data_IF_869470675837
#
_entry.id   IF_869470675837
#
_cell.length_a   1.000
_cell.length_b   1.000
_cell.length_c   1.000
_cell.angle_alpha   90.00
_cell.angle_beta   90.00
_cell.angle_gamma   90.00
#
_symmetry.space_group_name_H-M   'P 1'
#
loop_
_entity.id
_entity.type
_entity.pdbx_description
1 polymer ?
#
# COMPACT_ATOMS: atom_id res chain seq x y z
N UNK A 1 -8.93 9.37 0.01
CA UNK A 1 -8.29 10.04 0.45
C UNK A 1 -8.66 11.43 0.84
N UNK A 2 -8.41 12.31 2.07
CA UNK A 2 -8.87 13.66 1.93
C UNK A 2 -7.97 14.04 1.59
N UNK A 3 -8.69 15.77 0.27
CA UNK A 3 -8.03 16.79 -0.07
C UNK A 3 -8.21 18.15 0.89
N UNK A 4 -7.10 18.94 1.16
CA UNK A 4 -7.09 19.91 1.50
C UNK A 4 -7.34 21.17 0.60
N UNK A 5 -8.47 22.62 0.33
CA UNK A 5 -7.31 23.54 0.03
C UNK A 5 -6.82 24.67 0.89
N UNK A 6 -6.16 24.98 0.60
CA UNK A 6 -5.45 26.00 1.27
C UNK A 6 -5.00 27.30 0.68
N UNK A 7 -5.50 28.02 1.37
CA UNK A 7 -5.43 29.81 0.97
C UNK A 7 -3.75 30.06 0.92
N UNK A 8 -3.81 31.59 0.76
CA UNK A 8 -2.39 31.97 0.29
C UNK A 8 -1.50 32.22 1.78
N UNK A 9 -1.96 32.10 2.67
CA UNK A 9 -1.52 31.93 3.65
C UNK A 9 -1.01 30.04 4.39
N UNK A 10 -1.70 29.43 3.69
CA UNK A 10 -1.68 27.81 4.01
C UNK A 10 -2.23 27.74 5.45
N UNK A 11 -3.72 28.53 5.67
CA UNK A 11 -4.68 27.99 5.94
C UNK A 11 -5.75 26.94 5.33
N UNK A 12 -6.02 25.71 5.92
CA UNK A 12 -7.35 25.03 5.64
C UNK A 12 -8.53 25.56 5.33
N UNK A 13 -9.22 25.93 4.01
CA UNK A 13 -10.25 26.80 3.72
C UNK A 13 -11.25 25.85 3.46
N UNK A 14 -10.92 24.31 2.77
CA UNK A 14 -12.51 23.56 2.32
C UNK A 14 -11.35 22.21 2.51
N UNK A 15 -12.16 21.24 3.44
CA UNK A 15 -11.87 19.45 3.18
C UNK A 15 -12.95 18.69 2.60
N UNK A 16 -12.35 17.90 1.67
CA UNK A 16 -13.37 17.08 0.71
C UNK A 16 -12.72 16.01 0.48
N UNK A 17 -13.50 14.99 0.00
CA UNK A 17 -13.06 13.29 -0.50
C UNK A 17 -12.85 13.70 -2.22
N UNK A 18 -11.55 13.23 -2.50
CA UNK A 18 -10.79 13.19 -3.76
C UNK A 18 -12.04 12.06 -4.35
N UNK A 19 -12.62 12.36 -5.35
CA UNK A 19 -13.31 11.55 -6.31
C UNK A 19 -12.80 10.75 -7.02
N UNK A 20 -12.70 9.39 -7.12
CA UNK A 20 -11.96 8.62 -8.36
C UNK A 20 -13.12 8.31 -9.69
N UNK A 21 -13.20 8.87 -10.74
CA UNK A 21 -13.74 8.83 -11.75
C UNK A 21 -12.56 7.32 -12.66
N UNK A 22 -13.43 7.21 -13.83
CA UNK A 22 -12.96 6.21 -14.74
C UNK A 22 -11.58 6.26 -15.37
N UNK A 23 -11.61 7.31 -15.51
CA UNK A 23 -10.26 8.03 -16.13
C UNK A 23 -9.11 7.43 -15.11
N UNK A 24 -8.79 7.66 -14.02
CA UNK A 24 -8.40 7.60 -12.97
C UNK A 24 -7.94 6.07 -12.69
N UNK A 25 -9.27 5.05 -13.15
CA UNK A 25 -9.18 3.47 -13.09
C UNK A 25 -8.32 3.28 -14.47
N UNK A 26 -8.69 3.76 -15.10
CA UNK A 26 -7.72 3.25 -16.38
C UNK A 26 -6.46 3.36 -16.68
N UNK A 27 -6.10 4.37 -16.30
CA UNK A 27 -4.88 4.63 -15.80
C UNK A 27 -3.58 3.96 -14.38
N UNK A 28 -4.53 3.64 -13.92
CA UNK A 28 -3.77 2.81 -12.91
C UNK A 28 -3.98 1.29 -13.23
N UNK A 29 -4.83 0.94 -14.02
CA UNK A 29 -4.62 -0.43 -14.36
C UNK A 29 -3.48 -0.64 -15.80
N UNK A 30 -3.40 0.63 -16.48
CA UNK A 30 -2.01 0.50 -17.40
C UNK A 30 -0.92 0.26 -16.68
N UNK A 31 -1.13 1.42 -15.41
CA UNK A 31 0.36 1.58 -14.74
C UNK A 31 1.06 0.11 -14.23
N UNK A 32 -0.16 -0.79 -13.75
CA UNK A 32 -0.40 -1.95 -13.23
C UNK A 32 0.43 -2.72 -14.00
N UNK A 33 -0.31 -2.89 -15.37
CA UNK A 33 0.79 -3.93 -16.50
C UNK A 33 1.87 -3.73 -16.67
N UNK A 34 2.09 -2.23 -16.95
CA UNK A 34 3.34 -1.62 -17.15
C UNK A 34 4.51 -2.08 -16.07
N UNK A 35 4.18 -2.26 -14.76
CA UNK A 35 4.47 -2.93 -13.98
C UNK A 35 4.92 -4.09 -13.70
N UNK A 36 4.05 -4.89 -13.83
CA UNK A 36 3.98 -6.32 -13.94
C UNK A 36 5.03 -6.88 -15.48
N UNK A 37 4.87 -5.89 -16.17
CA UNK A 37 5.47 -6.40 -17.74
C UNK A 37 7.19 -6.35 -17.52
N UNK A 38 7.62 -5.45 -16.73
CA UNK A 38 8.94 -4.52 -15.99
C UNK A 38 9.66 -5.60 -15.30
N UNK A 39 8.36 -6.19 -14.71
CA UNK A 39 8.94 -7.23 -13.38
C UNK A 39 9.17 -8.69 -13.92
N UNK A 40 7.96 -9.02 -15.42
CA UNK A 40 8.64 -10.73 -15.60
C UNK A 40 9.70 -10.31 -16.71
N UNK A 41 10.29 -9.40 -17.59
CA UNK A 41 10.96 -9.20 -18.54
C UNK A 41 12.81 -9.07 -17.05
N UNK A 42 12.39 -8.60 -16.29
CA UNK A 42 13.55 -8.52 -15.11
C UNK A 42 14.03 -9.79 -14.70
N UNK A 43 12.63 -10.48 -14.46
CA UNK A 43 13.09 -11.90 -13.72
C UNK A 43 13.42 -13.35 -15.11
N UNK A 44 12.48 -13.31 -16.30
CA UNK A 44 13.33 -13.90 -17.19
C UNK A 44 14.79 -13.48 -17.87
N UNK A 45 15.25 -12.12 -17.45
CA UNK A 45 16.85 -12.14 -17.57
C UNK A 45 17.58 -12.27 -16.22
N UNK A 46 16.80 -12.34 -15.28
CA UNK A 46 18.18 -13.22 -14.24
C UNK A 46 18.97 -11.74 -13.10
N UNK A 47 18.05 -10.32 -14.02
CA UNK A 47 19.00 -9.10 -13.93
C UNK A 47 18.85 -8.92 -12.43
N UNK A 48 19.54 -9.01 -11.24
CA UNK A 48 18.90 -8.44 -9.75
C UNK A 48 17.95 -6.56 -9.91
N UNK A 49 17.47 -6.80 -9.76
CA UNK A 49 16.64 -5.75 -9.59
C UNK A 49 15.20 -5.32 -8.04
N UNK A 50 14.98 -4.06 -7.95
CA UNK A 50 14.14 -4.06 -6.96
C UNK A 50 12.66 -4.44 -7.26
N UNK A 51 12.30 -5.67 -6.59
CA UNK A 51 10.61 -5.96 -6.97
C UNK A 51 10.12 -5.40 -5.75
N UNK A 52 8.59 -5.26 -5.69
CA UNK A 52 7.03 -4.70 -5.15
C UNK A 52 6.82 -5.92 -4.14
N UNK A 53 7.36 -6.54 -3.58
CA UNK A 53 6.66 -7.94 -2.45
C UNK A 53 5.51 -7.69 -1.84
N UNK A 54 4.82 -8.42 -1.80
CA UNK A 54 3.66 -8.34 -0.67
C UNK A 54 2.91 -9.40 -0.10
N UNK A 55 4.08 -10.09 0.86
CA UNK A 55 3.25 -11.26 1.76
C UNK A 55 2.19 -11.32 1.59
N UNK A 56 1.28 -12.50 1.96
CA UNK A 56 0.62 -12.96 2.62
C UNK A 56 0.47 -12.69 4.49
N UNK A 57 -1.16 -11.85 5.16
CA UNK A 57 -0.74 -11.48 6.46
C UNK A 57 0.29 -12.38 7.38
N UNK A 58 0.69 -11.72 8.41
CA UNK A 58 1.55 -12.84 9.35
C UNK A 58 0.47 -13.77 9.82
N UNK A 59 0.69 -14.92 10.35
CA UNK A 59 -0.03 -15.71 11.09
C UNK A 59 -1.11 -15.43 12.00
N UNK A 60 -0.23 -14.46 13.11
CA UNK A 60 -1.10 -13.91 14.54
C UNK A 60 -1.81 -13.01 13.83
N UNK A 61 -1.38 -12.04 13.17
CA UNK A 61 -2.34 -10.96 12.85
C UNK A 61 -3.51 -11.98 12.31
N UNK A 62 -3.24 -13.00 11.61
CA UNK A 62 -4.68 -13.15 11.01
C UNK A 62 -5.48 -14.25 11.94
N UNK A 63 -4.95 -14.94 12.58
CA UNK A 63 -5.85 -15.67 14.01
C UNK A 63 -6.50 -14.73 14.63
N UNK A 64 -5.64 -13.06 15.06
CA UNK A 64 -6.36 -12.17 15.69
C UNK A 64 -7.81 -11.60 14.67
N UNK A 65 -7.59 -11.38 13.39
CA UNK A 65 -8.71 -11.22 12.45
C UNK A 65 -9.59 -12.18 12.48
N UNK A 66 -9.68 -13.51 12.38
CA UNK A 66 -10.46 -14.25 12.76
C UNK A 66 -11.27 -14.76 13.86
N UNK A 67 -10.66 -14.28 14.83
CA UNK A 67 -11.10 -13.82 16.33
C UNK A 67 -12.28 -12.58 16.04
N UNK A 68 -11.72 -11.92 15.84
CA UNK A 68 -12.28 -10.61 15.67
C UNK A 68 -13.63 -10.59 15.06
N UNK A 69 -13.50 -11.33 13.67
CA UNK A 69 -14.74 -11.40 12.46
C UNK A 69 -16.03 -12.63 13.05
N UNK A 70 -15.05 -13.57 14.24
CA UNK A 70 -16.18 -14.23 14.94
C UNK A 70 -17.50 -13.44 15.30
N UNK A 71 -17.30 -12.29 16.18
CA UNK A 71 -17.71 -11.19 16.70
C UNK A 71 -18.89 -10.98 16.22
N UNK A 72 -18.79 -10.91 14.91
CA UNK A 72 -19.92 -10.18 13.63
C UNK A 72 -20.40 -11.29 12.46
N UNK A 73 -20.09 -12.49 13.19
CA UNK A 73 -20.70 -13.80 12.80
C UNK A 73 -19.99 -14.38 11.08
N UNK A 74 -18.88 -13.49 10.73
CA UNK A 74 -18.03 -13.68 9.49
C UNK A 74 -17.03 -14.64 9.95
N UNK A 75 -16.81 -14.42 8.80
CA UNK A 75 -15.77 -16.38 9.04
C UNK A 75 -14.82 -16.01 7.56
N UNK A 76 -13.34 -16.12 7.95
CA UNK A 76 -12.36 -16.47 6.62
C UNK A 76 -11.85 -17.97 6.63
N UNK A 77 -11.32 -18.29 5.23
CA UNK A 77 -10.42 -19.44 5.20
C UNK A 77 -9.17 -19.72 6.54
N UNK A 78 -9.02 -20.89 6.42
CA UNK A 78 -7.58 -20.90 7.63
C UNK A 78 -6.34 -20.19 6.36
N UNK A 79 -5.22 -19.73 7.61
CA UNK A 79 -4.47 -18.99 7.09
C UNK A 79 -3.79 -19.87 5.82
N UNK A 80 -3.58 -21.00 6.11
CA UNK A 80 -2.49 -21.72 4.73
C UNK A 80 -3.34 -21.61 3.18
N UNK A 81 -4.54 -21.48 3.51
CA UNK A 81 -5.32 -21.49 2.40
C UNK A 81 -5.66 -19.74 2.03
N UNK A 82 -5.62 -19.21 2.65
CA UNK A 82 -5.86 -17.32 2.57
C UNK A 82 -5.85 -17.37 1.14
N UNK A 83 -6.41 -16.81 0.70
CA UNK A 83 -6.14 -15.58 -1.24
C UNK A 83 -6.44 -14.58 -1.42
N UNK A 84 -6.15 -13.34 -1.83
CA UNK A 84 -6.72 -12.12 -2.19
C UNK A 84 -8.19 -12.50 -2.13
N UNK A 85 -8.75 -12.99 -3.05
CA UNK A 85 -10.08 -13.01 -3.41
C UNK A 85 -11.15 -13.53 -1.97
N UNK A 86 -10.54 -13.90 -1.31
CA UNK A 86 -11.49 -14.14 0.02
C UNK A 86 -11.44 -12.85 0.96
N UNK A 87 -10.43 -12.01 0.83
CA UNK A 87 -10.65 -10.55 1.57
C UNK A 87 -11.80 -9.73 0.28
N UNK A 88 -11.67 -10.02 -0.59
CA UNK A 88 -12.37 -8.92 -1.73
C UNK A 88 -13.46 -9.59 -1.54
N UNK A 89 -13.98 -10.78 -1.36
CA UNK A 89 -15.42 -11.23 -0.73
C UNK A 89 -16.29 -10.88 0.16
N UNK A 90 -14.88 -10.74 1.54
CA UNK A 90 -15.55 -10.28 2.56
C UNK A 90 -15.72 -8.96 2.48
N UNK A 91 -15.25 -8.08 2.03
CA UNK A 91 -15.60 -6.90 1.70
C UNK A 91 -16.82 -6.44 0.80
N UNK A 92 -16.76 -7.27 -0.07
CA UNK A 92 -18.13 -7.05 -0.62
C UNK A 92 -19.40 -7.82 0.19
N UNK A 93 -19.25 -8.75 1.14
CA UNK A 93 -20.36 -9.43 1.84
C UNK A 93 -20.62 -7.84 2.70
N UNK A 94 -19.69 -7.11 3.33
CA UNK A 94 -19.50 -6.40 4.26
C UNK A 94 -20.44 -5.02 4.12
N UNK A 95 -20.11 -4.90 3.02
CA UNK A 95 -20.11 -3.16 2.65
C UNK A 95 -21.23 -2.28 2.35
N UNK A 96 -22.63 -2.93 3.05
CA UNK A 96 -23.74 -2.20 2.87
C UNK A 96 -24.22 -2.17 4.49
N UNK A 97 -23.13 -2.87 5.44
CA UNK A 97 -23.27 -2.84 7.20
C UNK A 97 -22.95 -1.44 7.74
N UNK A 98 -23.52 -1.28 8.94
CA UNK A 98 -23.23 -0.21 9.63
C UNK A 98 -22.02 -0.23 10.22
N UNK A 99 -21.26 -1.45 10.42
CA UNK A 99 -20.13 -1.74 10.63
C UNK A 99 -19.15 -2.35 9.30
N UNK A 100 -19.22 -1.98 8.51
CA UNK A 100 -18.49 -2.21 7.93
C UNK A 100 -16.80 -1.64 7.21
N UNK A 101 -16.59 0.06 7.64
CA UNK A 101 -15.47 0.63 8.13
C UNK A 101 -14.57 -0.08 9.15
N UNK A 102 -15.51 -0.18 10.42
CA UNK A 102 -14.48 -0.94 11.44
C UNK A 102 -13.90 -2.45 10.64
N UNK A 103 -14.86 -3.28 10.13
CA UNK A 103 -14.42 -4.44 9.50
C UNK A 103 -13.48 -4.32 8.27
N UNK A 104 -13.64 -3.24 7.58
CA UNK A 104 -12.39 -3.38 7.11
C UNK A 104 -11.00 -2.17 7.20
N UNK A 105 -11.34 -1.55 8.40
CA UNK A 105 -9.96 -1.42 8.82
C UNK A 105 -9.14 -2.40 9.56
N UNK A 106 -10.15 -3.43 10.22
CA UNK A 106 -9.41 -3.95 10.34
C UNK A 106 -8.61 -5.42 9.63
N UNK A 107 -9.59 -5.31 8.73
CA UNK A 107 -8.80 -6.35 7.09
C UNK A 107 -7.33 -6.02 6.90
N UNK A 108 -7.51 -4.24 6.76
CA UNK A 108 -6.33 -3.78 6.14
C UNK A 108 -5.02 -3.55 7.45
N UNK A 109 -5.44 -3.25 8.83
CA UNK A 109 -4.13 -3.80 9.55
C UNK A 109 -3.48 -4.94 9.42
N UNK A 110 -4.63 -5.84 8.92
CA UNK A 110 -4.16 -7.30 9.38
C UNK A 110 -3.07 -7.89 8.25
N UNK A 111 -2.80 -6.87 7.34
CA UNK A 111 -1.83 -7.07 6.38
C UNK A 111 -0.32 -6.79 6.75
N UNK A 112 0.62 -7.49 5.68
CA UNK A 112 1.74 -7.38 5.45
C UNK A 112 1.99 -6.11 4.90
N UNK A 113 3.18 -5.23 5.09
CA UNK A 113 3.68 -4.03 4.49
C UNK A 113 4.03 -4.57 3.49
N UNK A 114 3.86 -4.28 2.20
CA UNK A 114 4.42 -4.29 0.88
C UNK A 114 6.13 -3.31 1.28
N UNK A 115 7.29 -4.29 0.59
CA UNK A 115 8.17 -4.24 0.89
C UNK A 115 9.19 -3.98 -0.46
N UNK A 116 10.35 -3.75 -0.36
CA UNK A 116 11.21 -3.96 -2.00
C UNK A 116 12.37 -4.79 -1.54
N UNK A 117 12.37 -5.88 -2.40
CA UNK A 117 13.39 -6.78 -2.39
C UNK A 117 13.40 -7.24 -3.96
N UNK A 118 14.91 -8.03 -3.56
CA UNK A 118 15.66 -8.54 -5.33
C UNK A 118 15.23 -9.73 -5.17
N UNK A 119 14.51 -10.62 -4.11
CA UNK A 119 13.53 -11.95 -4.25
C UNK A 119 12.19 -11.73 -4.38
N UNK A 120 11.86 -11.93 -5.53
CA UNK A 120 10.19 -12.34 -5.96
C UNK A 120 9.44 -13.19 -5.10
N UNK A 121 8.45 -13.08 -4.01
CA UNK A 121 7.73 -13.57 -3.58
C UNK A 121 6.23 -12.98 -3.93
N UNK A 122 6.01 -12.37 -5.02
CA UNK A 122 4.82 -12.01 -5.29
C UNK A 122 4.33 -10.36 -4.64
N UNK A 123 3.16 -10.27 -5.16
CA UNK A 123 2.24 -9.36 -4.35
C UNK A 123 1.18 -9.98 -4.19
N UNK A 124 0.82 -10.61 -2.51
CA UNK A 124 -0.40 -10.92 -2.34
C UNK A 124 -1.81 -9.88 -2.61
N UNK A 125 -1.65 -8.65 -1.65
CA UNK A 125 -2.82 -7.85 -2.37
C UNK A 125 -2.74 -7.42 -3.21
N UNK A 126 -2.50 -7.79 -4.33
CA UNK A 126 -2.73 -7.27 -6.05
C UNK A 126 -3.13 -8.50 -6.41
N UNK A 127 -2.80 -9.71 -5.94
CA UNK A 127 -2.96 -10.94 -5.84
C UNK A 127 -1.80 -11.07 -7.82
N UNK A 128 -0.91 -10.29 -7.71
CA UNK A 128 0.14 -10.70 -8.82
C UNK A 128 1.44 -11.56 -8.81
N UNK A 129 2.14 -12.26 -9.45
CA UNK A 129 2.81 -13.34 -9.08
C UNK A 129 4.47 -12.61 -9.40
N UNK A 130 3.92 -11.57 -9.87
CA UNK A 130 5.72 -10.81 -9.89
C UNK A 130 4.87 -9.09 -10.15
N UNK A 131 5.93 -8.22 -9.13
CA UNK A 131 5.52 -6.97 -9.55
C UNK A 131 6.73 -6.09 -8.97
N UNK A 132 6.75 -5.09 -9.97
CA UNK A 132 7.85 -3.70 -10.04
C UNK A 132 7.58 -2.49 -10.13
N UNK A 133 7.82 -1.68 -9.03
CA UNK A 133 7.56 0.10 -9.77
C UNK A 133 8.44 0.39 -10.87
N UNK A 134 7.72 0.74 -11.89
CA UNK A 134 8.76 1.11 -13.07
C UNK A 134 8.26 2.13 -13.60
N UNK A 135 6.78 2.94 -13.80
CA UNK A 135 5.76 3.58 -13.88
C UNK A 135 6.50 5.31 -13.23
N UNK A 136 6.97 5.26 -12.09
CA UNK A 136 7.55 6.33 -12.01
C UNK A 136 8.47 6.97 -11.36
N UNK A 137 9.92 7.14 -12.16
CA UNK A 137 11.43 6.60 -12.16
C UNK A 137 11.60 8.25 -11.42
N UNK A 138 10.90 9.46 -11.66
CA UNK A 138 10.79 10.78 -10.98
C UNK A 138 11.19 10.86 -9.60
N UNK A 139 10.29 10.16 -8.93
CA UNK A 139 9.74 10.36 -8.04
C UNK A 139 10.17 9.67 -6.92
N UNK A 140 9.91 8.01 -7.46
CA UNK A 140 10.53 7.10 -6.62
C UNK A 140 12.10 6.21 -7.08
N UNK A 141 12.95 5.95 -6.37
CA UNK A 141 14.32 5.13 -6.52
C UNK A 141 14.29 4.41 -7.24
N UNK A 142 13.24 3.43 -6.65
CA UNK A 142 12.96 2.06 -7.03
C UNK A 142 12.77 1.42 -8.63
N UNK A 143 11.97 2.34 -8.56
CA UNK A 143 11.40 2.83 -10.36
C UNK A 143 13.01 3.06 -11.19
N UNK A 144 13.60 3.63 -10.59
CA UNK A 144 14.86 3.88 -11.64
C UNK A 144 15.86 3.00 -11.61
N UNK A 145 15.94 2.18 -10.88
CA UNK A 145 16.92 1.19 -10.38
C UNK A 145 16.31 -0.53 -11.51
N UNK A 146 14.98 0.26 -11.59
CA UNK A 146 13.90 -1.17 -12.64
C UNK A 146 14.60 -0.22 -14.13
N UNK A 147 14.35 0.58 -14.39
CA UNK A 147 14.99 1.58 -15.23
C UNK A 147 16.20 0.87 -15.77
N UNK A 148 16.98 0.82 -15.16
CA UNK A 148 18.24 0.71 -15.45
C UNK A 148 19.11 -0.55 -15.38
N UNK A 149 18.16 -1.55 -14.84
CA UNK A 149 18.17 -2.86 -14.96
C UNK A 149 17.45 -3.17 -16.90
N UNK A 150 16.44 -2.76 -17.06
CA UNK A 150 15.66 -3.17 -18.07
C UNK A 150 16.73 -2.70 -19.11
N UNK A 151 17.01 -1.03 -18.73
CA UNK A 151 18.32 -0.92 -20.22
C UNK A 151 19.60 -1.69 -20.17
N UNK A 152 20.07 -1.83 -19.26
CA UNK A 152 21.15 -3.23 -19.16
C UNK A 152 20.74 -3.82 -20.08
N UNK A 153 20.12 -4.68 -19.87
CA UNK A 153 19.01 -5.87 -20.52
C UNK A 153 19.13 -5.72 -21.91
N UNK A 154 18.22 -4.88 -22.16
CA UNK A 154 18.03 -4.35 -23.99
C UNK A 154 19.10 -4.23 -24.33
N UNK A 155 20.42 -3.57 -23.82
CA UNK A 155 21.79 -3.32 -24.47
C UNK A 155 22.44 -4.80 -24.65
N UNK A 156 21.94 -5.71 -24.15
CA UNK A 156 22.09 -7.24 -24.62
C UNK A 156 22.88 -7.79 -23.26
N UNK A 157 23.08 -6.54 -21.67
CA UNK A 157 23.58 -7.01 -20.51
C UNK A 157 22.97 -8.11 -20.05
N UNK A 158 23.97 -8.51 -19.05
CA UNK A 158 23.36 -9.92 -18.17
C UNK A 158 23.88 -9.75 -16.69
N UNK A 159 23.02 -10.54 -15.76
CA UNK A 159 23.44 -10.53 -14.34
C UNK A 159 24.59 -9.99 -13.89
N UNK A 160 26.05 -11.01 -15.11
CA UNK A 160 26.96 -10.87 -14.83
C UNK A 160 28.04 -9.60 -14.20
N UNK A 161 27.12 -8.84 -15.39
CA UNK A 161 28.05 -7.58 -15.65
C UNK A 161 27.00 -6.69 -15.71
N UNK A 162 25.98 -6.31 -14.85
CA UNK A 162 25.45 -5.47 -14.33
C UNK A 162 26.28 -4.56 -13.18
N UNK A 163 26.08 -3.34 -13.35
CA UNK A 163 26.87 -2.16 -12.15
C UNK A 163 26.49 -2.62 -10.96
N UNK A 164 25.24 -3.62 -10.38
CA UNK A 164 24.42 -3.88 -9.20
C UNK A 164 24.98 -5.32 -9.14
N UNK A 165 25.64 -5.47 -7.91
CA UNK A 165 25.48 -7.05 -7.84
C UNK A 165 24.05 -7.31 -6.95
N UNK A 166 23.94 -8.63 -6.40
CA UNK A 166 22.71 -9.21 -5.90
C UNK A 166 22.72 -8.61 -4.46
N UNK A 167 24.00 -8.75 -3.98
CA UNK A 167 23.76 -7.89 -2.27
C UNK A 167 23.88 -6.38 -2.13
N UNK A 168 24.21 -5.89 -3.45
CA UNK A 168 23.93 -4.37 -3.28
C UNK A 168 22.59 -3.60 -3.58
N UNK A 169 21.70 -4.61 -4.75
CA UNK A 169 20.38 -4.48 -4.82
C UNK A 169 19.63 -4.93 -3.25
N UNK A 170 19.95 -6.00 -2.97
CA UNK A 170 19.73 -6.58 -1.35
C UNK A 170 19.34 -5.28 -0.60
N UNK A 171 20.35 -4.94 -0.06
CA UNK A 171 20.68 -3.54 0.35
C UNK A 171 20.12 -2.24 0.00
N UNK A 172 19.97 -1.67 -1.24
CA UNK A 172 19.40 -1.25 -1.97
C UNK A 172 17.60 -0.93 -1.83
N UNK A 173 17.27 -2.56 -1.62
CA UNK A 173 15.87 -2.82 -1.89
C UNK A 173 15.69 -2.29 -0.40
N UNK A 174 16.37 -2.61 1.18
CA UNK A 174 16.05 -2.64 2.03
C UNK A 174 15.66 -1.22 2.49
N UNK A 175 17.02 -0.32 1.91
CA UNK A 175 16.99 1.50 2.13
C UNK A 175 15.81 1.96 1.71
N UNK A 176 15.19 1.84 0.38
CA UNK A 176 14.22 1.93 -0.26
C UNK A 176 12.95 1.91 0.14
N UNK A 177 12.57 0.83 1.26
CA UNK A 177 11.48 0.22 1.92
C UNK A 177 11.73 1.42 3.21
N UNK A 178 12.62 0.82 3.73
CA UNK A 178 13.14 2.38 4.81
C UNK A 178 12.37 3.36 4.85
N UNK A 179 12.95 3.83 3.68
CA UNK A 179 13.20 5.64 2.75
C UNK A 179 11.35 6.07 2.46
N UNK A 180 10.55 5.17 2.08
CA UNK A 180 9.43 4.93 1.16
C UNK A 180 8.63 5.21 2.84
N UNK A 181 8.54 4.06 3.40
CA UNK A 181 8.03 4.07 5.12
C UNK A 181 8.35 5.23 5.71
N UNK A 182 9.42 5.85 5.43
CA UNK A 182 9.35 7.55 6.59
C UNK A 182 9.01 8.09 5.82
N UNK A 183 8.52 8.29 4.06
CA UNK A 183 8.27 9.30 3.23
C UNK A 183 6.48 9.32 3.72
N UNK A 184 6.08 7.87 4.20
CA UNK A 184 4.45 7.68 4.29
C UNK A 184 4.34 8.22 5.54
N UNK A 185 5.03 8.17 6.89
CA UNK A 185 5.01 8.47 7.77
C UNK A 185 4.92 10.20 8.20
N UNK A 186 5.60 10.81 7.64
CA UNK A 186 5.59 12.19 7.21
C UNK A 186 4.35 12.66 6.43
N UNK A 187 4.35 12.21 5.72
CA UNK A 187 3.23 12.82 4.76
C UNK A 187 1.91 12.54 5.63
N UNK A 188 1.24 11.55 6.11
CA UNK A 188 0.77 10.92 7.20
C UNK A 188 0.35 12.65 8.73
N UNK A 189 1.74 12.57 9.07
CA UNK A 189 1.76 13.52 10.19
C UNK A 189 1.72 14.97 9.88
N UNK A 190 1.98 15.26 8.58
CA UNK A 190 1.27 16.57 8.06
C UNK A 190 -0.11 16.29 7.83
N UNK A 191 -0.76 15.47 6.75
CA UNK A 191 -2.66 15.11 6.89
C UNK A 191 -3.06 15.04 8.42
N UNK A 192 -2.66 14.83 9.35
CA UNK A 192 -3.12 14.89 10.85
C UNK A 192 -2.95 16.39 11.39
N UNK A 193 -2.00 17.06 11.11
CA UNK A 193 -1.81 18.73 11.59
C UNK A 193 -3.39 19.19 10.50
N UNK A 194 -3.09 19.04 9.27
CA UNK A 194 -3.81 19.71 8.45
C UNK A 194 -5.75 19.33 9.40
N UNK A 195 -5.70 17.94 9.39
CA UNK A 195 -6.76 17.80 9.56
C UNK A 195 -7.41 18.14 11.08
N UNK A 196 -6.75 18.23 12.16
CA UNK A 196 -6.96 19.19 13.34
C UNK A 196 -7.05 20.71 13.30
N UNK A 197 -6.39 21.31 12.11
CA UNK A 197 -6.31 22.49 11.95
C UNK A 197 -7.49 22.75 11.58
N UNK A 198 -8.20 22.01 10.76
CA UNK A 198 -9.36 21.71 10.11
C UNK A 198 -10.71 21.97 11.02
N UNK A 199 -10.27 20.93 12.17
CA UNK A 199 -11.23 20.52 13.10
C UNK A 199 -11.43 21.90 14.27
N UNK A 200 -10.53 22.68 14.31
CA UNK A 200 -10.62 23.23 15.60
C UNK A 200 -11.68 24.07 15.18
N UNK A 201 -12.02 24.73 14.09
CA UNK A 201 -13.16 25.62 13.77
C UNK A 201 -14.42 25.13 14.01
N UNK A 202 -14.61 23.69 14.19
CA UNK A 202 -15.80 23.07 14.76
C UNK A 202 -15.99 22.62 16.17
N UNK A 203 -14.67 23.15 16.98
CA UNK A 203 -14.68 22.43 18.74
C UNK A 203 -15.80 23.26 19.10
N UNK A 204 -16.85 22.17 19.86
CA UNK A 204 -17.81 22.87 20.57
C UNK A 204 -18.92 22.91 19.78
N UNK A 205 -18.84 22.05 18.32
CA UNK A 205 -19.69 21.69 17.66
C UNK A 205 -20.19 20.40 18.07
N UNK A 206 -21.39 20.11 17.23
CA UNK A 206 -21.90 18.33 17.54
C UNK A 206 -21.30 17.50 16.14
N UNK A 207 -20.47 16.53 16.23
CA UNK A 207 -20.26 15.94 15.18
C UNK A 207 -20.23 14.13 14.94
N UNK A 208 -20.87 13.54 13.80
CA UNK A 208 -20.81 12.28 14.03
C UNK A 208 -19.18 12.03 13.41
N UNK A 209 -19.27 10.78 14.42
CA UNK A 209 -18.14 10.17 13.88
C UNK A 209 -17.90 8.51 14.10
N UNK A 210 -16.90 7.89 13.70
CA UNK A 210 -16.43 6.13 14.19
C UNK A 210 -15.66 6.07 14.71
N UNK A 211 -15.49 5.12 15.97
CA UNK A 211 -14.59 5.27 16.94
C UNK A 211 -14.14 4.19 15.73
N UNK A 212 -12.49 4.61 16.08
CA UNK A 212 -11.35 4.03 15.29
C UNK A 212 -10.23 2.91 16.21
N UNK A 213 -10.36 3.43 17.58
CA UNK A 213 -9.70 3.19 18.39
C UNK A 213 -10.07 3.50 19.75
N UNK A 214 -9.87 2.22 20.62
CA UNK A 214 -9.87 2.36 22.11
C UNK A 214 -8.66 2.28 23.17
N UNK A 215 -8.60 3.11 24.06
CA UNK A 215 -6.92 2.66 24.37
C UNK A 215 -7.46 2.74 26.16
N UNK A 216 -6.22 2.65 26.92
CA UNK A 216 -6.47 3.40 28.15
C UNK A 216 -6.51 4.85 28.60
N UNK A 217 -6.37 5.55 27.54
CA UNK A 217 -6.69 6.85 27.93
C UNK A 217 -7.69 7.20 27.12
N UNK A 218 -8.64 6.72 26.73
CA UNK A 218 -9.84 7.02 25.79
C UNK A 218 -9.99 6.28 24.61
N UNK A 219 -11.32 6.78 23.90
CA UNK A 219 -11.74 6.46 22.33
C UNK A 219 -11.29 7.70 20.95
N UNK A 220 -11.03 7.24 20.55
CA UNK A 220 -10.43 7.99 18.98
C UNK A 220 -11.74 7.90 17.67
N UNK A 221 -11.30 8.82 17.49
CA UNK A 221 -11.92 8.63 16.20
C UNK A 221 -11.80 9.31 14.76
#
# INVERSE_FOLDING_TARGET
EVRFVLDNRGEVTQAGMLQRNDAHKLLEECMIAANVEAAKYLLAKGIPAPFRIHERPPEQKYADLQEFLKEFQLSMPPWAKVHPRDFTALIHKVRERADAALIESVLLRSQSLAVYSPANVGHFGLALESYAHFTSPIRRYPDLLVHRAIKHGLAGGTAANFRYSASEMDRLSLQCSERARRADEAEREVDERYRAAWMEQHVGGEIGGVISGVTSCGLFG
#
